data_IF_638801306441
#
_entry.id   IF_638801306441
#
_cell.length_a   1.000
_cell.length_b   1.000
_cell.length_c   1.000
_cell.angle_alpha   90.00
_cell.angle_beta   90.00
_cell.angle_gamma   90.00
#
_symmetry.space_group_name_H-M   'P 1'
#
loop_
_entity.id
_entity.type
_entity.pdbx_description
1 polymer ?
#
# COMPACT_ATOMS: atom_id res chain seq x y z
N UNK A 1 -14.54 -9.85 24.86
CA UNK A 1 -12.77 -8.80 24.27
C UNK A 1 -13.20 -7.45 23.49
N UNK A 2 -12.10 -6.88 24.21
CA UNK A 2 -12.08 -5.56 23.65
C UNK A 2 -12.49 -5.31 22.24
N UNK A 3 -12.88 -4.48 21.60
CA UNK A 3 -12.84 -4.42 20.17
C UNK A 3 -12.01 -3.36 19.58
N UNK A 4 -11.57 -2.26 20.76
CA UNK A 4 -10.25 -1.59 20.42
C UNK A 4 -9.23 -1.96 20.88
N UNK A 5 -9.05 -3.07 21.05
CA UNK A 5 -7.75 -3.47 21.31
C UNK A 5 -7.53 -4.43 20.02
N UNK A 6 -8.39 -4.96 20.22
CA UNK A 6 -8.08 -5.68 18.84
C UNK A 6 -7.68 -4.55 17.40
N UNK A 7 -8.52 -3.89 17.04
CA UNK A 7 -7.96 -3.13 16.36
C UNK A 7 -6.94 -2.06 16.34
N UNK A 8 -6.53 -2.08 17.39
CA UNK A 8 -5.24 -1.25 17.85
C UNK A 8 -4.18 -2.41 17.06
N UNK A 9 -4.26 -3.90 17.53
CA UNK A 9 -3.57 -4.76 16.89
C UNK A 9 -3.41 -5.18 15.92
N UNK A 10 -4.76 -5.24 15.17
CA UNK A 10 -4.60 -5.23 13.50
C UNK A 10 -4.36 -3.67 12.71
N UNK A 11 -4.43 -2.57 13.31
CA UNK A 11 -3.38 -1.28 12.90
C UNK A 11 -2.28 -1.02 13.29
N UNK A 12 -1.11 -2.07 13.82
CA UNK A 12 0.16 -1.67 14.11
C UNK A 12 0.74 -1.98 13.00
N UNK A 13 2.12 -0.72 13.04
CA UNK A 13 2.56 0.40 11.94
C UNK A 13 4.31 0.43 12.38
N UNK A 14 5.02 0.61 11.01
CA UNK A 14 6.27 0.53 11.53
C UNK A 14 6.75 2.07 10.40
N UNK A 15 7.48 2.64 11.05
CA UNK A 15 7.78 3.92 10.54
C UNK A 15 8.93 3.36 9.44
N UNK A 16 8.78 3.75 8.05
CA UNK A 16 9.76 3.88 7.08
C UNK A 16 10.39 4.80 6.56
N UNK A 17 11.09 5.71 6.23
CA UNK A 17 11.53 6.99 5.74
C UNK A 17 10.47 8.24 6.51
N UNK A 18 10.05 7.90 8.05
CA UNK A 18 8.60 9.01 8.43
C UNK A 18 7.47 8.58 7.59
N UNK A 19 7.15 7.55 7.07
CA UNK A 19 5.63 6.66 6.25
C UNK A 19 5.54 5.53 7.33
N UNK A 20 4.28 5.91 7.86
CA UNK A 20 3.87 4.64 8.52
C UNK A 20 3.71 3.52 7.74
N UNK A 21 4.12 2.32 7.82
CA UNK A 21 3.64 1.11 7.07
C UNK A 21 2.74 0.12 7.95
N UNK A 22 1.80 -0.91 7.35
CA UNK A 22 1.40 -1.91 8.03
C UNK A 22 2.41 -2.96 8.07
N UNK A 23 2.36 -3.56 9.65
CA UNK A 23 3.03 -4.28 9.95
C UNK A 23 1.85 -5.29 10.67
N UNK A 24 1.99 -6.33 9.40
CA UNK A 24 0.65 -6.76 9.62
C UNK A 24 0.99 -8.45 9.27
N UNK A 25 0.78 -9.34 9.60
CA UNK A 25 0.45 -11.19 8.87
C UNK A 25 -0.67 -10.93 8.06
N UNK A 26 -0.33 -11.58 7.27
CA UNK A 26 -1.23 -11.79 6.06
C UNK A 26 -3.04 -12.04 6.58
N UNK A 27 -3.06 -13.13 7.23
CA UNK A 27 -4.33 -12.97 8.40
C UNK A 27 -5.49 -11.83 8.47
N UNK A 28 -4.07 -11.22 9.49
CA UNK A 28 -4.59 -10.24 10.14
C UNK A 28 -4.96 -8.81 9.10
N UNK A 29 -3.99 -8.80 8.13
CA UNK A 29 -4.48 -7.45 7.05
C UNK A 29 -5.72 -7.28 6.69
N UNK A 30 -5.99 -9.16 5.99
CA UNK A 30 -7.17 -9.94 5.43
C UNK A 30 -8.41 -9.55 5.97
N UNK A 31 -8.28 -9.47 7.41
CA UNK A 31 -9.57 -9.17 8.66
C UNK A 31 -9.61 -7.90 8.57
N UNK A 32 -8.43 -7.16 8.66
CA UNK A 32 -8.65 -5.81 8.85
C UNK A 32 -9.41 -5.20 8.12
N UNK A 33 -8.79 -5.23 6.52
CA UNK A 33 -9.11 -4.43 5.23
C UNK A 33 -10.79 -5.16 5.54
N UNK A 34 -10.92 -6.48 5.27
CA UNK A 34 -12.20 -6.60 5.28
C UNK A 34 -13.50 -5.87 6.11
N UNK A 35 -12.75 -5.68 7.45
CA UNK A 35 -13.67 -5.12 8.77
C UNK A 35 -13.78 -3.08 8.11
N UNK A 36 -13.01 -2.86 7.60
CA UNK A 36 -13.04 -1.85 7.25
C UNK A 36 -13.64 -1.22 5.84
N UNK A 37 -13.64 -2.46 4.45
CA UNK A 37 -14.56 -2.79 3.57
C UNK A 37 -16.10 -2.73 4.62
N UNK A 38 -16.48 -3.63 5.20
CA UNK A 38 -17.50 -3.35 5.50
C UNK A 38 -18.46 -2.64 6.85
N UNK A 39 -17.11 -2.16 7.62
CA UNK A 39 -18.01 -0.66 8.41
C UNK A 39 -18.40 0.73 8.10
N UNK A 40 -19.14 1.56 8.44
CA UNK A 40 -19.95 2.41 7.74
C UNK A 40 -18.67 3.58 7.82
N UNK A 41 -17.58 3.65 7.80
CA UNK A 41 -16.62 4.38 8.73
C UNK A 41 -15.63 5.09 7.55
N UNK A 42 -16.67 6.22 6.75
CA UNK A 42 -15.88 6.86 6.27
C UNK A 42 -15.15 6.47 4.48
N UNK A 43 -14.13 6.61 4.07
CA UNK A 43 -13.37 6.09 3.68
C UNK A 43 -11.91 5.56 3.49
N UNK A 44 -11.42 4.75 3.38
CA UNK A 44 -10.13 3.91 3.77
C UNK A 44 -9.23 3.77 1.76
N UNK A 45 -8.12 4.92 1.90
CA UNK A 45 -7.36 4.33 0.61
C UNK A 45 -6.45 3.65 1.00
N UNK A 46 -5.96 2.79 0.38
CA UNK A 46 -4.71 1.58 -0.03
C UNK A 46 -3.89 1.82 -0.77
N UNK A 47 -2.56 2.08 -0.53
CA UNK A 47 -1.33 2.09 -1.47
C UNK A 47 -0.33 1.19 -0.98
N UNK A 48 0.56 0.16 -1.82
CA UNK A 48 1.58 -0.55 -1.72
C UNK A 48 2.46 0.19 -2.05
N UNK A 49 3.70 0.16 -1.13
CA UNK A 49 4.86 1.04 -1.57
C UNK A 49 5.72 -0.10 -1.64
N UNK A 50 6.89 -0.04 -2.33
CA UNK A 50 8.05 -0.50 -3.20
C UNK A 50 9.52 0.31 -2.55
N UNK A 51 10.36 -0.15 -2.81
CA UNK A 51 11.66 0.76 -2.89
C UNK A 51 11.66 2.12 -4.05
N UNK A 52 11.03 1.81 -5.16
CA UNK A 52 10.90 3.16 -5.70
C UNK A 52 9.60 3.90 -5.57
N UNK A 53 8.82 3.03 -4.70
CA UNK A 53 7.94 4.22 -4.33
C UNK A 53 8.53 5.36 -3.34
N UNK A 54 9.03 4.44 -2.10
CA UNK A 54 9.91 4.92 -1.45
C UNK A 54 10.53 6.43 -1.71
N UNK A 55 11.70 5.91 -3.13
CA UNK A 55 12.54 7.23 -3.61
C UNK A 55 11.51 8.65 -4.10
N UNK A 56 10.48 7.64 -4.68
CA UNK A 56 9.38 8.62 -5.43
C UNK A 56 9.42 9.81 -4.26
N UNK A 57 8.88 9.41 -2.99
CA UNK A 57 8.14 9.81 -1.93
C UNK A 57 9.41 11.13 -1.40
N UNK A 58 10.39 10.68 -1.37
CA UNK A 58 11.93 11.35 -0.68
C UNK A 58 12.32 12.56 -2.13
N UNK A 59 11.27 12.71 -2.97
CA UNK A 59 11.36 13.68 -3.92
C UNK A 59 10.08 14.96 -3.94
N UNK A 60 9.33 14.10 -3.63
CA UNK A 60 7.93 14.52 -4.16
C UNK A 60 7.28 14.80 -2.98
N UNK A 61 7.11 16.36 -2.42
CA UNK A 61 6.40 16.05 -0.70
C UNK A 61 4.91 16.23 -1.36
N UNK A 62 4.35 16.35 -2.22
CA UNK A 62 2.79 16.17 -2.38
C UNK A 62 2.73 14.72 -2.94
N UNK A 63 3.23 13.97 -3.00
CA UNK A 63 2.80 12.37 -3.04
C UNK A 63 3.01 11.84 -1.51
N UNK A 64 4.34 12.32 -1.09
CA UNK A 64 4.25 11.97 0.91
C UNK A 64 2.88 12.51 1.34
N UNK A 65 2.57 13.81 1.34
CA UNK A 65 1.57 13.91 1.86
C UNK A 65 0.28 12.90 1.36
N UNK A 66 -0.12 12.78 0.48
CA UNK A 66 -0.63 11.62 -0.22
C UNK A 66 -0.82 10.41 0.63
N UNK A 67 0.38 10.17 0.89
CA UNK A 67 0.70 8.58 0.66
C UNK A 67 0.66 8.14 2.62
N UNK A 68 0.53 9.47 3.73
CA UNK A 68 0.31 9.80 5.21
C UNK A 68 -0.64 9.45 5.18
N UNK A 69 -2.37 10.07 4.53
CA UNK A 69 -2.94 9.62 4.67
C UNK A 69 -3.75 8.11 4.70
N UNK A 70 -2.83 7.79 4.02
CA UNK A 70 -3.39 6.45 3.14
C UNK A 70 -2.98 5.25 4.28
N UNK A 71 -3.95 4.23 4.13
CA UNK A 71 -2.83 3.01 4.44
C UNK A 71 -2.28 2.06 3.77
N UNK A 72 -0.73 2.45 4.16
CA UNK A 72 -0.06 2.21 3.29
C UNK A 72 0.39 -0.04 3.80
N UNK A 73 0.60 -0.57 2.60
CA UNK A 73 0.97 -1.65 2.39
C UNK A 73 2.25 -1.76 2.18
N UNK A 74 3.33 -3.07 2.65
CA UNK A 74 4.42 -2.89 2.19
C UNK A 74 4.75 -4.14 0.98
N UNK A 75 5.43 -4.19 0.03
CA UNK A 75 5.35 -4.27 -1.05
C UNK A 75 7.21 -4.69 -1.56
N UNK A 76 7.26 -6.20 -1.16
CA UNK A 76 8.70 -6.40 -1.83
C UNK A 76 9.99 -5.89 -0.94
N UNK A 77 10.96 -7.17 -1.40
CA UNK A 77 12.32 -7.07 -0.88
C UNK A 77 12.79 -6.05 0.02
N UNK A 78 12.99 -4.54 -1.16
CA UNK A 78 13.09 -3.63 -0.50
C UNK A 78 12.83 -2.72 0.95
N UNK A 79 11.38 -2.77 0.66
CA UNK A 79 10.74 -2.23 2.22
C UNK A 79 11.24 -2.93 3.38
N UNK A 80 11.10 -4.32 2.87
CA UNK A 80 11.82 -5.43 4.17
C UNK A 80 13.03 -5.08 5.07
N UNK A 81 14.18 -4.80 3.79
CA UNK A 81 15.43 -4.29 4.02
C UNK A 81 15.33 -3.45 4.93
N UNK A 82 14.40 -2.11 4.38
CA UNK A 82 14.38 -0.88 4.76
C UNK A 82 14.01 -1.15 6.53
N UNK A 83 12.92 -2.24 6.77
CA UNK A 83 12.57 -2.35 8.03
C UNK A 83 13.53 -3.05 8.87
N UNK A 84 14.31 -3.89 8.50
CA UNK A 84 15.73 -5.15 8.70
C UNK A 84 16.28 -3.87 9.59
N UNK A 85 17.08 -2.93 8.68
CA UNK A 85 17.86 -1.62 9.11
C UNK A 85 17.33 -0.72 10.16
N UNK A 86 16.23 -0.19 10.22
CA UNK A 86 15.60 0.47 10.65
C UNK A 86 14.99 -0.26 12.69
N UNK A 87 14.66 -1.49 12.29
CA UNK A 87 13.91 -1.85 13.50
C UNK A 87 14.16 -3.32 13.76
N UNK A 88 15.53 -3.28 13.12
CA UNK A 88 16.13 -5.40 13.23
C UNK A 88 15.31 -6.47 12.96
N UNK A 89 14.07 -5.93 12.15
CA UNK A 89 13.45 -7.50 12.05
C UNK A 89 12.57 -7.35 10.48
N UNK A 90 12.23 -8.02 9.70
CA UNK A 90 11.77 -8.10 8.54
C UNK A 90 9.97 -7.97 8.75
N UNK A 91 9.19 -7.05 8.27
CA UNK A 91 8.02 -7.31 7.90
C UNK A 91 7.28 -8.45 8.36
N UNK A 92 6.19 -8.88 8.98
CA UNK A 92 5.79 -10.32 9.21
C UNK A 92 4.76 -10.66 7.85
N UNK A 93 4.85 -10.10 6.73
CA UNK A 93 4.31 -10.39 5.30
C UNK A 93 4.52 -9.41 4.57
N UNK A 94 5.03 -9.89 3.18
CA UNK A 94 4.72 -9.22 1.92
C UNK A 94 3.17 -9.38 1.05
N UNK A 95 2.72 -8.20 1.59
CA UNK A 95 1.20 -7.94 1.44
C UNK A 95 1.65 -7.32 -0.22
N UNK A 96 2.48 -7.89 -1.09
CA UNK A 96 2.45 -7.21 -2.40
C UNK A 96 0.81 -7.24 -3.16
N UNK A 97 0.86 -5.78 -4.19
CA UNK A 97 -0.61 -5.68 -4.32
C UNK A 97 -0.78 -6.67 -5.48
N UNK A 98 -0.09 -7.56 -5.88
CA UNK A 98 -0.52 -8.68 -7.14
C UNK A 98 -0.84 -10.11 -6.56
N UNK A 99 -0.83 -10.15 -5.61
CA UNK A 99 -1.09 -11.15 -4.32
C UNK A 99 -2.33 -10.99 -3.12
N UNK A 100 -2.07 -9.79 -3.15
CA UNK A 100 -2.60 -9.35 -1.26
C UNK A 100 -4.91 -8.71 -2.55
N UNK A 101 -4.25 -7.63 -3.30
CA UNK A 101 -5.83 -7.99 -4.08
C UNK A 101 -6.75 -9.04 -4.07
N UNK A 102 -6.32 -10.44 -5.25
CA UNK A 102 -7.00 -11.53 -4.99
C UNK A 102 -7.31 -12.09 -4.27
N UNK A 103 -6.26 -12.55 -3.16
CA UNK A 103 -6.82 -12.55 -1.61
C UNK A 103 -7.74 -12.02 -1.17
N UNK A 104 -7.61 -10.89 -0.94
CA UNK A 104 -8.74 -9.86 -0.35
C UNK A 104 -10.57 -10.29 -0.85
N UNK A 105 -10.15 -10.33 -2.17
CA UNK A 105 -11.43 -10.18 -3.30
C UNK A 105 -11.16 -11.65 -2.86
N UNK A 106 -11.46 -12.86 -2.51
CA UNK A 106 -11.64 -14.19 -2.59
C UNK A 106 -11.84 -14.23 -1.07
N UNK A 107 -11.40 -13.41 0.10
CA UNK A 107 -11.60 -13.15 1.46
C UNK A 107 -12.94 -12.62 1.80
N UNK A 108 -13.33 -11.40 1.01
CA UNK A 108 -14.47 -10.81 1.14
C UNK A 108 -16.01 -11.48 0.62
N UNK A 109 -16.50 -12.50 1.86
CA UNK A 109 -17.99 -13.22 1.65
C UNK A 109 -18.73 -12.22 0.89
N UNK A 110 -18.74 -11.16 1.63
CA UNK A 110 -19.95 -10.12 0.92
C UNK A 110 -19.95 -10.18 -0.50
N UNK A 111 -21.06 -9.69 -1.23
CA UNK A 111 -21.06 -9.36 -2.59
C UNK A 111 -20.29 -7.90 -2.54
N UNK A 112 -19.78 -7.51 -3.46
CA UNK A 112 -18.80 -6.23 -3.39
C UNK A 112 -19.57 -5.71 -4.93
N UNK A 113 -19.89 -4.47 -4.99
CA UNK A 113 -19.50 -3.96 -6.56
C UNK A 113 -18.39 -3.33 -6.52
N UNK A 114 -17.62 -3.55 -7.51
CA UNK A 114 -15.89 -3.24 -7.77
C UNK A 114 -16.13 -2.55 -9.05
N UNK A 115 -15.44 -1.32 -8.87
CA UNK A 115 -14.77 -0.51 -9.90
C UNK A 115 -13.39 -0.87 -10.12
N UNK A 116 -13.39 -0.58 -11.60
CA UNK A 116 -11.97 -0.82 -11.96
C UNK A 116 -11.51 0.49 -12.85
N UNK A 117 -10.40 1.20 -12.77
CA UNK A 117 -10.06 1.86 -13.40
C UNK A 117 -8.40 1.56 -13.66
N UNK A 118 -7.98 2.18 -15.04
CA UNK A 118 -6.60 2.14 -15.23
C UNK A 118 -6.58 1.11 -16.91
N UNK A 119 -4.71 0.42 -16.62
CA UNK A 119 -4.02 -0.07 -17.62
C UNK A 119 -5.10 0.49 -19.33
N UNK A 120 -4.61 -0.27 -19.72
CA UNK A 120 -5.21 -0.04 -21.50
C UNK A 120 -6.78 -0.77 -21.56
N UNK A 121 -7.39 -0.68 -22.03
CA UNK A 121 -8.70 -0.65 -22.30
C UNK A 121 -9.08 -2.30 -22.03
N UNK A 122 -7.96 -2.72 -23.17
CA UNK A 122 -8.37 -4.16 -23.31
C UNK A 122 -7.47 -5.23 -22.54
N UNK A 123 -6.86 -4.42 -21.41
CA UNK A 123 -6.25 -5.28 -20.29
C UNK A 123 -6.62 -5.06 -19.49
N UNK A 124 -7.46 -3.99 -18.72
CA UNK A 124 -8.32 -3.89 -17.75
C UNK A 124 -9.91 -4.50 -17.85
N UNK A 125 -10.75 -4.61 -19.26
CA UNK A 125 -11.75 -5.49 -19.43
C UNK A 125 -11.02 -7.34 -19.54
N UNK A 126 -9.91 -7.85 -19.93
CA UNK A 126 -9.13 -8.69 -19.68
C UNK A 126 -9.63 -9.64 -18.13
N UNK A 127 -9.12 -8.19 -17.53
CA UNK A 127 -8.60 -8.24 -16.13
C UNK A 127 -9.99 -8.51 -15.26
N UNK A 128 -10.96 -7.19 -15.74
CA UNK A 128 -12.66 -7.42 -14.92
C UNK A 128 -12.73 -8.93 -15.53
N UNK A 129 -12.79 -9.66 -16.30
CA UNK A 129 -12.92 -11.26 -16.69
C UNK A 129 -12.09 -12.13 -15.17
N UNK A 130 -10.97 -11.88 -15.48
CA UNK A 130 -10.33 -12.40 -14.95
C UNK A 130 -10.52 -12.99 -13.46
N UNK A 131 -11.22 -11.81 -12.67
CA UNK A 131 -11.87 -11.69 -11.71
C UNK A 131 -12.65 -11.72 -10.98
N UNK A 132 -14.31 -11.77 -12.45
CA UNK A 132 -15.04 -12.46 -12.13
C UNK A 132 -14.81 -13.59 -12.00
N UNK A 133 -14.22 -14.74 -12.68
CA UNK A 133 -13.27 -15.94 -12.63
C UNK A 133 -13.12 -16.21 -10.98
N UNK A 134 -12.55 -15.52 -10.67
CA UNK A 134 -11.51 -15.53 -9.64
C UNK A 134 -12.32 -15.47 -8.35
N UNK A 135 -13.60 -14.49 -8.26
CA UNK A 135 -14.19 -14.16 -7.12
C UNK A 135 -15.94 -14.01 -7.78
N UNK A 136 -16.52 -14.80 -8.66
CA UNK A 136 -17.84 -14.77 -8.67
C UNK A 136 -19.01 -14.42 -8.41
N UNK A 137 -19.21 -14.15 -6.79
CA UNK A 137 -19.72 -13.30 -5.82
C UNK A 137 -19.60 -12.02 -5.82
N UNK A 138 -18.47 -11.32 -6.74
CA UNK A 138 -18.16 -9.94 -6.86
C UNK A 138 -19.17 -9.30 -8.03
N UNK A 139 -19.57 -8.46 -8.13
CA UNK A 139 -19.59 -7.51 -9.34
C UNK A 139 -18.43 -6.59 -10.21
N UNK A 140 -17.77 -6.93 -11.12
CA UNK A 140 -17.13 -6.00 -11.72
C UNK A 140 -17.08 -4.82 -12.13
N UNK A 141 -17.29 -3.91 -12.25
CA UNK A 141 -17.45 -3.10 -13.40
C UNK A 141 -16.30 -2.01 -14.01
N UNK A 142 -16.03 -2.21 -15.53
CA UNK A 142 -14.95 -1.43 -15.82
C UNK A 142 -15.14 0.35 -16.72
N UNK A 143 -15.08 0.79 -14.80
CA UNK A 143 -15.19 2.29 -15.55
C UNK A 143 -14.31 3.18 -16.61
N UNK A 144 -13.20 3.11 -16.55
CA UNK A 144 -12.46 3.55 -17.28
C UNK A 144 -10.92 3.19 -17.85
N UNK A 145 -10.44 3.40 -18.83
CA UNK A 145 -8.69 2.99 -19.03
C UNK A 145 -7.77 3.73 -18.08
N UNK A 146 -6.65 4.02 -18.32
CA UNK A 146 -5.83 4.72 -17.34
C UNK A 146 -5.66 6.14 -18.43
N UNK A 147 -5.67 6.19 -19.38
CA UNK A 147 -4.95 7.53 -20.59
C UNK A 147 -6.31 8.34 -20.58
N UNK A 148 -7.27 8.74 -19.78
CA UNK A 148 -7.97 10.15 -20.34
C UNK A 148 -7.44 11.12 -19.05
N UNK A 149 -7.72 12.22 -19.32
CA UNK A 149 -7.38 13.49 -18.81
C UNK A 149 -7.43 13.93 -17.16
N UNK A 150 -5.95 13.56 -16.92
CA UNK A 150 -6.20 13.74 -15.25
C UNK A 150 -6.59 15.07 -14.85
N UNK A 151 -6.39 15.74 -15.74
CA UNK A 151 -6.98 17.14 -14.65
C UNK A 151 -8.35 17.69 -14.88
N UNK A 152 -8.98 17.00 -16.30
CA UNK A 152 -10.19 17.02 -16.61
C UNK A 152 -10.93 15.64 -16.12
N UNK A 153 -10.97 15.25 -15.05
CA UNK A 153 -11.39 13.90 -14.93
C UNK A 153 -12.76 14.00 -14.69
N UNK A 154 -13.76 14.69 -14.79
CA UNK A 154 -15.23 15.19 -14.65
C UNK A 154 -16.04 13.55 -15.13
N UNK A 155 -15.86 13.68 -16.43
CA UNK A 155 -16.34 12.49 -17.04
C UNK A 155 -16.32 11.10 -16.08
N UNK A 156 -15.27 10.71 -15.94
CA UNK A 156 -14.78 9.05 -14.97
C UNK A 156 -15.41 9.45 -13.34
N UNK A 157 -14.89 10.60 -12.78
CA UNK A 157 -15.09 11.15 -11.84
C UNK A 157 -16.93 10.60 -11.67
N UNK A 158 -17.92 11.09 -12.59
CA UNK A 158 -19.82 11.46 -12.79
C UNK A 158 -19.96 9.90 -13.11
N UNK A 159 -18.73 9.38 -13.91
CA UNK A 159 -19.12 7.63 -14.25
C UNK A 159 -19.23 6.51 -12.75
N UNK A 160 -17.89 6.85 -11.99
CA UNK A 160 -18.01 5.94 -10.30
C UNK A 160 -18.47 6.47 -9.62
N UNK A 161 -19.31 7.91 -9.83
CA UNK A 161 -20.33 8.05 -8.49
C UNK A 161 -21.81 7.69 -8.72
N UNK A 162 -22.35 7.33 -10.05
CA UNK A 162 -23.20 6.62 -10.68
C UNK A 162 -23.13 5.38 -10.37
N UNK A 163 -21.98 4.26 -10.20
CA UNK A 163 -22.07 3.07 -9.98
C UNK A 163 -21.77 2.86 -8.65
N UNK A 164 -22.15 3.34 -7.42
CA UNK A 164 -22.27 3.16 -6.20
C UNK A 164 -21.13 1.99 -5.81
N UNK A 165 -20.22 2.26 -6.32
CA UNK A 165 -19.10 0.97 -5.69
C UNK A 165 -19.13 1.36 -3.94
N UNK A 166 -18.41 -0.22 -3.81
CA UNK A 166 -18.22 -0.61 -2.46
C UNK A 166 -16.77 -0.35 -2.86
N UNK A 167 -15.88 -0.85 -3.60
CA UNK A 167 -14.30 -0.56 -3.73
C UNK A 167 -14.43 -0.10 -5.45
N UNK A 168 -13.01 0.38 -5.42
CA UNK A 168 -12.50 1.32 -6.39
C UNK A 168 -11.28 0.58 -6.94
N UNK A 169 -10.63 0.13 -7.41
CA UNK A 169 -9.46 -0.40 -7.67
C UNK A 169 -8.63 0.68 -8.68
N UNK A 170 -7.37 0.86 -8.50
CA UNK A 170 -6.72 1.89 -9.84
C UNK A 170 -5.34 2.04 -10.16
N UNK A 171 -5.47 1.61 -11.03
CA UNK A 171 -4.00 0.93 -11.70
C UNK A 171 -3.73 1.78 -12.63
N UNK A 172 -2.83 2.58 -12.69
CA UNK A 172 -2.16 3.88 -13.90
C UNK A 172 -1.02 4.27 -13.24
N UNK A 173 -0.06 3.53 -12.53
CA UNK A 173 1.54 3.75 -11.93
C UNK A 173 1.46 4.32 -10.97
N UNK A 174 2.11 4.68 -10.48
CA UNK A 174 2.96 5.59 -9.46
C UNK A 174 3.66 6.97 -9.95
N UNK A 175 3.82 7.98 -9.31
CA UNK A 175 2.45 8.67 -8.14
C UNK A 175 1.64 8.92 -8.52
N UNK A 176 1.19 9.02 -10.34
CA UNK A 176 -0.16 9.58 -10.49
C UNK A 176 -1.45 8.73 -10.04
N UNK A 177 -1.60 7.38 -9.88
CA UNK A 177 -2.86 6.70 -9.20
C UNK A 177 -2.87 7.82 -7.98
N UNK A 178 -1.96 7.56 -7.16
CA UNK A 178 -2.33 8.32 -5.59
C UNK A 178 -2.60 9.38 -5.33
N UNK A 179 -2.04 10.72 -6.30
CA UNK A 179 -2.17 11.49 -6.33
C UNK A 179 -3.49 12.01 -7.29
N UNK A 180 -3.95 11.29 -8.20
CA UNK A 180 -5.17 11.26 -8.99
C UNK A 180 -6.44 11.11 -7.82
N UNK A 181 -5.96 9.78 -7.16
CA UNK A 181 -7.06 9.35 -6.05
C UNK A 181 -7.78 10.44 -5.12
N UNK A 182 -6.44 11.19 -4.39
CA UNK A 182 -6.71 12.01 -3.51
C UNK A 182 -7.15 13.50 -3.96
N UNK A 183 -7.05 13.89 -5.34
CA UNK A 183 -7.31 14.72 -6.12
C UNK A 183 -8.89 14.69 -6.40
N UNK A 184 -9.00 13.89 -6.30
CA UNK A 184 -10.55 13.41 -7.26
C UNK A 184 -11.69 12.78 -6.81
N UNK A 185 -11.05 11.66 -5.57
CA UNK A 185 -12.10 10.21 -5.19
C UNK A 185 -12.41 10.94 -3.99
N UNK A 186 -13.38 10.52 -3.22
CA UNK A 186 -14.41 11.20 -2.36
C UNK A 186 -14.67 9.93 -1.39
N UNK A 187 -14.88 10.21 0.01
CA UNK A 187 -15.92 9.18 0.32
C UNK A 187 -17.22 8.40 -0.63
N UNK A 188 -18.12 9.39 -0.57
CA UNK A 188 -19.65 8.87 -1.40
C UNK A 188 -18.97 8.38 -2.70
N UNK A 189 -17.74 8.28 -3.26
CA UNK A 189 -17.33 7.55 -4.89
C UNK A 189 -16.94 5.55 -4.33
N UNK A 190 -16.55 5.60 -3.38
CA UNK A 190 -16.39 4.44 -2.66
C UNK A 190 -15.80 4.37 -1.31
N UNK A 191 -15.71 2.95 -0.63
CA UNK A 191 -15.60 3.00 1.00
C UNK A 191 -14.02 2.55 0.67
N UNK A 192 -13.60 1.33 0.02
CA UNK A 192 -12.42 0.58 0.00
C UNK A 192 -11.20 1.45 -1.58
N UNK A 193 -10.59 1.89 -1.20
CA UNK A 193 -9.68 2.36 -2.76
C UNK A 193 -8.80 1.26 -2.58
N UNK A 194 -8.20 1.41 -3.25
CA UNK A 194 -6.73 0.58 -4.29
C UNK A 194 -5.91 0.71 -4.83
N UNK A 195 -5.24 1.65 -5.02
CA UNK A 195 -4.27 1.72 -6.09
C UNK A 195 -2.99 1.09 -5.96
N UNK A 196 -3.17 0.41 -6.88
CA UNK A 196 -2.55 -1.05 -7.31
C UNK A 196 -1.31 -1.23 -8.13
N UNK A 197 -1.01 0.10 -9.29
CA UNK A 197 -0.21 0.01 -10.31
C UNK A 197 -0.55 -0.98 -11.47
N UNK A 198 0.83 -1.57 -11.89
CA UNK A 198 0.27 -2.58 -13.13
C UNK A 198 -0.49 -4.04 -12.87
N UNK A 199 -1.06 -4.19 -11.56
CA UNK A 199 -1.90 -5.41 -11.17
C UNK A 199 -2.76 -5.74 -12.27
N UNK A 200 -3.35 -5.02 -12.96
CA UNK A 200 -3.82 -5.13 -14.16
C UNK A 200 -3.38 -6.26 -15.43
N UNK A 201 -1.75 -6.37 -15.72
CA UNK A 201 -1.17 -6.85 -16.38
C UNK A 201 -0.92 -8.32 -16.20
N UNK A 202 -1.09 -8.02 -15.01
CA UNK A 202 -0.70 -9.51 -14.10
C UNK A 202 -2.02 -10.30 -14.26
N UNK A 203 -2.92 -9.45 -13.78
CA UNK A 203 -4.49 -10.45 -13.94
C UNK A 203 -5.03 -10.52 -15.30
N UNK A 204 -5.06 -9.92 -16.30
CA UNK A 204 -5.47 -10.03 -17.06
C UNK A 204 -4.41 -11.06 -18.37
N UNK A 205 -3.49 -11.57 -17.27
CA UNK A 205 -2.04 -12.82 -18.15
C UNK A 205 -1.79 -11.89 -19.38
N UNK A 206 -1.53 -10.73 -19.34
CA UNK A 206 -0.64 -10.22 -20.47
C UNK A 206 0.42 -10.22 -20.10
N UNK A 207 1.24 -9.60 -19.25
CA UNK A 207 2.76 -9.82 -18.59
C UNK A 207 2.49 -11.29 -17.39
N UNK A 208 2.93 -12.71 -18.04
CA UNK A 208 3.54 -13.69 -17.41
C UNK A 208 4.22 -13.59 -15.77
N UNK A 209 3.12 -13.71 -14.82
CA UNK A 209 3.83 -13.71 -13.63
C UNK A 209 5.54 -14.67 -13.60
N UNK A 210 6.80 -14.32 -12.24
CA UNK A 210 7.51 -15.32 -12.21
C UNK A 210 7.07 -16.60 -11.92
N UNK A 211 7.96 -17.72 -12.28
CA UNK A 211 7.66 -19.16 -11.67
C UNK A 211 7.85 -19.00 -10.20
N UNK A 212 6.96 -20.08 -9.33
CA UNK A 212 6.69 -19.76 -8.00
C UNK A 212 8.50 -19.95 -7.49
N UNK A 213 9.43 -20.80 -8.01
CA UNK A 213 10.59 -20.76 -7.20
C UNK A 213 11.59 -19.34 -7.52
N UNK A 214 10.89 -18.70 -8.40
CA UNK A 214 11.47 -17.31 -8.73
C UNK A 214 11.11 -16.51 -7.63
N UNK A 215 9.77 -16.42 -7.40
CA UNK A 215 8.93 -15.49 -6.66
C UNK A 215 9.59 -15.89 -4.76
N UNK A 216 9.66 -17.40 -4.50
CA UNK A 216 9.84 -17.43 -3.25
C UNK A 216 11.79 -17.04 -3.10
N UNK A 217 12.24 -17.26 -4.34
CA UNK A 217 13.42 -16.90 -3.92
C UNK A 217 13.42 -15.41 -3.88
N UNK A 218 12.47 -14.20 -4.26
CA UNK A 218 12.55 -12.76 -4.09
C UNK A 218 13.25 -12.19 -5.34
N UNK A 219 13.07 -13.19 -5.74
CA UNK A 219 14.02 -12.56 -7.25
C UNK A 219 13.19 -12.03 -8.75
N UNK A 220 11.52 -11.56 -8.16
CA UNK A 220 10.90 -11.63 -9.31
C UNK A 220 11.32 -10.18 -10.06
N UNK A 221 11.79 -9.60 -9.04
CA UNK A 221 12.50 -8.00 -9.47
C UNK A 221 13.33 -7.98 -11.09
N UNK A 222 14.41 -9.67 -10.57
CA UNK A 222 15.39 -9.30 -11.95
C UNK A 222 14.25 -9.93 -13.03
N UNK A 223 12.87 -11.33 -12.64
CA UNK A 223 12.41 -11.65 -13.51
C UNK A 223 11.62 -10.15 -14.66
N UNK A 224 11.27 -9.66 -13.91
CA UNK A 224 10.68 -7.88 -14.33
C UNK A 224 11.91 -7.28 -14.93
N UNK A 225 12.46 -7.37 -14.90
CA UNK A 225 13.77 -6.56 -15.74
C UNK A 225 14.06 -7.29 -16.91
N UNK A 226 13.98 -8.50 -16.33
CA UNK A 226 14.27 -9.46 -18.16
C UNK A 226 13.19 -9.36 -18.65
N UNK A 227 12.38 -9.06 -18.57
CA UNK A 227 11.00 -9.00 -19.83
C UNK A 227 11.09 -7.39 -20.46
N UNK A 228 11.33 -6.31 -19.30
CA UNK A 228 11.19 -5.04 -19.90
C UNK A 228 12.86 -4.33 -19.21
N UNK A 229 13.88 -4.76 -20.19
CA UNK A 229 14.73 -4.25 -19.68
C UNK A 229 14.89 -2.64 -20.14
N UNK A 230 14.22 -2.09 -21.31
CA UNK A 230 14.37 -0.71 -21.40
C UNK A 230 13.30 0.19 -20.44
N UNK A 231 12.64 -0.41 -19.39
CA UNK A 231 11.62 0.03 -19.00
C UNK A 231 11.68 0.07 -17.83
N UNK A 232 12.67 -0.84 -16.96
CA UNK A 232 13.10 -1.08 -15.65
C UNK A 232 14.72 -1.31 -15.14
N UNK A 233 15.38 -0.78 -16.07
CA UNK A 233 17.11 -1.04 -16.07
C UNK A 233 17.13 0.34 -14.81
N UNK A 234 16.54 1.79 -15.11
CA UNK A 234 17.02 3.06 -14.80
C UNK A 234 16.36 2.34 -12.94
N UNK A 235 15.33 1.64 -12.77
CA UNK A 235 14.34 1.60 -11.42
C UNK A 235 15.35 0.55 -11.14
N UNK A 236 15.92 -0.34 -11.59
CA UNK A 236 16.18 -1.50 -10.30
C UNK A 236 17.96 -0.99 -10.39
N UNK A 237 19.08 -0.77 -11.47
CA UNK A 237 20.06 -0.81 -11.53
C UNK A 237 20.94 0.73 -10.93
N UNK A 238 19.69 1.77 -10.86
CA UNK A 238 20.21 2.84 -10.54
C UNK A 238 19.51 2.78 -9.05
N UNK A 239 17.87 2.71 -9.23
CA UNK A 239 17.05 2.48 -8.19
C UNK A 239 17.37 2.16 -6.95
N UNK A 240 17.41 0.86 -6.89
CA UNK A 240 18.21 0.08 -5.74
C UNK A 240 19.07 0.34 -5.06
N UNK A 241 20.79 0.52 -5.59
CA UNK A 241 21.68 1.21 -4.99
C UNK A 241 21.50 2.84 -4.40
N UNK A 242 20.84 3.74 -4.83
CA UNK A 242 20.07 4.99 -3.86
C UNK A 242 19.09 4.56 -2.96
N UNK A 243 18.38 3.53 -3.02
CA UNK A 243 17.43 3.15 -1.90
C UNK A 243 18.13 2.94 -0.85
N UNK A 244 18.83 1.64 -0.79
CA UNK A 244 19.90 1.42 0.07
C UNK A 244 20.68 2.54 0.72
N UNK A 245 21.27 3.20 -0.69
CA UNK A 245 22.07 3.96 0.45
C UNK A 245 21.23 5.42 1.26
N UNK A 246 20.35 5.32 1.01
CA UNK A 246 19.12 6.48 1.85
C UNK A 246 18.12 5.42 2.99
N UNK A 247 18.44 3.99 2.54
CA UNK A 247 17.64 3.44 4.41
C UNK A 247 19.20 3.29 5.35
N UNK A 248 20.16 3.36 4.80
CA UNK A 248 21.63 3.64 5.37
C UNK A 248 21.60 4.92 6.59
N UNK A 249 21.76 5.85 5.40
CA UNK A 249 21.92 7.46 5.51
C UNK A 249 20.76 7.93 6.31
N UNK A 250 19.18 8.12 6.04
CA UNK A 250 18.33 7.55 7.11
C UNK A 250 18.22 7.08 8.50
N UNK A 251 19.21 6.27 8.56
CA UNK A 251 19.22 5.38 9.88
C UNK A 251 20.59 6.01 10.58
N UNK A 252 21.80 6.13 10.14
CA UNK A 252 23.02 7.03 10.68
C UNK A 252 22.95 8.09 10.15
N UNK A 253 22.78 8.93 9.34
CA UNK A 253 22.43 10.43 9.24
C UNK A 253 21.74 11.56 10.26
N UNK A 254 22.52 12.49 10.27
CA UNK A 254 22.55 13.64 10.93
C UNK A 254 21.07 14.08 11.71
N UNK A 255 20.12 13.77 10.88
CA UNK A 255 18.66 14.19 10.91
C UNK A 255 18.25 13.17 12.05
N UNK A 256 18.86 11.73 12.23
CA UNK A 256 18.57 11.05 13.47
C UNK A 256 18.99 11.18 14.52
N UNK A 257 20.04 11.64 14.18
CA UNK A 257 20.77 11.70 15.63
C UNK A 257 19.82 12.75 16.82
N UNK A 258 19.44 13.90 16.35
CA UNK A 258 18.78 14.95 16.97
C UNK A 258 17.25 14.43 17.38
N UNK A 259 16.62 13.39 16.50
CA UNK A 259 15.66 13.05 17.09
C UNK A 259 15.48 12.39 18.16
N UNK A 260 16.60 11.53 18.71
CA UNK A 260 17.10 10.32 18.85
C UNK A 260 17.14 10.93 20.49
N UNK A 261 18.06 12.33 20.81
CA UNK A 261 18.07 12.72 21.81
C UNK A 261 16.85 13.76 22.28
N UNK A 262 16.14 14.45 21.82
CA UNK A 262 14.43 14.50 22.22
C UNK A 262 13.82 13.31 22.57
N UNK A 263 13.80 12.87 22.34
CA UNK A 263 12.81 11.31 22.55
C UNK A 263 13.75 10.55 23.65
N UNK A 264 14.92 10.46 24.00
CA UNK A 264 15.16 10.06 25.31
C UNK A 264 15.64 11.32 26.18
N UNK A 265 15.53 12.46 25.85
CA UNK A 265 15.28 13.44 26.49
C UNK A 265 14.05 13.55 27.44
N UNK A 266 12.89 13.17 26.59
CA UNK A 266 11.60 13.77 26.89
C UNK A 266 11.56 11.90 28.31
N UNK A 267 11.73 10.38 27.47
CA UNK A 267 11.70 9.76 28.25
C UNK A 267 12.61 9.74 29.83
N UNK A 268 13.62 10.22 30.09
CA UNK A 268 14.18 10.82 30.89
C UNK A 268 13.57 11.57 32.21
N UNK A 269 13.00 12.90 31.72
CA UNK A 269 12.41 13.32 32.19
C UNK A 269 10.72 13.23 32.91
N UNK A 270 10.27 12.43 32.05
CA UNK A 270 9.10 11.47 32.34
C UNK A 270 9.51 10.36 33.32
N UNK A 271 10.48 10.09 33.47
CA UNK A 271 10.98 9.33 35.11
C UNK A 271 11.49 10.13 36.18
N UNK A 272 11.71 10.75 35.89
CA UNK A 272 12.06 12.20 37.35
C UNK A 272 10.84 12.71 37.56
N UNK A 273 9.24 12.97 37.48
CA UNK A 273 8.55 12.77 37.27
C UNK A 273 7.23 12.29 38.04
N UNK A 274 7.68 10.79 38.28
CA UNK A 274 6.85 9.99 39.02
C UNK A 274 7.28 10.03 40.55
N UNK A 275 6.36 10.79 41.49
CA UNK A 275 6.10 10.39 42.62
C UNK A 275 6.57 9.20 43.13
N UNK A 276 7.72 8.91 43.89
CA UNK A 276 7.92 7.75 44.45
C UNK A 276 6.78 7.27 45.63
N UNK A 277 6.79 5.59 45.14
CA UNK A 277 5.35 4.84 45.51
C UNK A 277 5.20 5.10 47.48
N UNK A 278 4.35 5.34 47.70
CA UNK A 278 3.56 5.79 48.82
C UNK A 278 3.62 4.52 49.59
N UNK A 279 4.66 3.73 50.78
CA UNK A 279 4.44 2.95 51.59
C UNK A 279 3.37 3.07 52.51
N UNK A 280 2.17 2.46 51.73
CA UNK A 280 0.91 1.54 52.43
C UNK A 280 1.15 1.03 53.61
N UNK A 281 1.54 0.81 54.89
CA UNK A 281 1.77 0.06 55.71
C UNK A 281 0.52 -0.23 56.56
N UNK A 282 0.06 -1.72 57.03
CA UNK A 282 -0.50 -2.44 57.91
C UNK A 282 -2.00 -2.83 57.37
#
# INVERSE_FOLDING_TARGET
>A
MNLIANFAVLASRRMIFDLPVCDLGWDDALTFINELASLPLGQTVISFVNAHNMLVMLRDEHYRDVLVHNLVLPDGIGVDIASRVAHGASFPANLNGTDFVPALLTFMEQPKRIGLVGGRRDIVEKAAENFRNHAPWHEFVVISDGYFDKVDSSAVTSEIERQKLDVLIVGMGTPLQEKWVADHIRPQHARLVMTVGALFDFVSGTVPRAPRMVRALRLEWIFRLLQEPSRLWRRYIVGVPVFLFQVVWHRFGPRYSTLRQTVGSVRADAQRRLPAPEKFGR
#
